data_IF_493937697839
#
_entry.id   IF_493937697839
#
_cell.length_a   1.000
_cell.length_b   1.000
_cell.length_c   1.000
_cell.angle_alpha   90.00
_cell.angle_beta   90.00
_cell.angle_gamma   90.00
#
_symmetry.space_group_name_H-M   'P 1'
#
loop_
_entity.id
_entity.type
_entity.pdbx_description
1 polymer ?
#
# COMPACT_ATOMS: atom_id res chain seq x y z
N UNK A 1 43.68 -9.93 70.68
CA UNK A 1 45.33 -10.47 70.04
C UNK A 1 45.31 -11.22 68.97
N UNK A 2 46.30 -10.36 67.88
CA UNK A 2 46.52 -11.46 66.79
C UNK A 2 46.02 -12.06 65.74
N UNK A 3 46.25 -11.96 64.51
CA UNK A 3 46.86 -11.25 63.50
C UNK A 3 47.08 -11.73 61.88
N UNK A 4 46.30 -10.96 60.95
CA UNK A 4 46.42 -11.25 59.49
C UNK A 4 47.24 -11.98 58.74
N UNK A 5 47.49 -12.64 58.15
CA UNK A 5 48.04 -13.23 56.98
C UNK A 5 47.66 -13.45 55.45
N UNK A 6 47.05 -12.85 54.33
CA UNK A 6 47.82 -12.24 53.09
C UNK A 6 47.91 -13.98 52.11
N UNK A 7 46.53 -13.71 51.21
CA UNK A 7 47.22 -13.77 49.48
C UNK A 7 47.65 -14.85 49.21
N UNK A 8 47.53 -15.59 47.90
CA UNK A 8 47.36 -15.67 46.76
C UNK A 8 47.00 -16.38 45.56
N UNK A 9 46.73 -15.48 43.88
CA UNK A 9 45.58 -16.49 43.40
C UNK A 9 46.64 -16.86 42.14
N UNK A 10 45.59 -17.75 41.74
CA UNK A 10 45.99 -18.17 40.30
C UNK A 10 44.52 -19.05 39.81
N UNK A 11 45.03 -18.67 38.14
CA UNK A 11 43.46 -18.72 37.50
C UNK A 11 43.05 -20.48 36.83
N UNK A 12 42.05 -20.22 36.29
CA UNK A 12 41.82 -21.23 35.14
C UNK A 12 41.35 -22.57 35.04
N UNK A 13 39.90 -23.66 35.22
CA UNK A 13 39.10 -23.54 34.21
C UNK A 13 39.23 -24.53 33.30
N UNK A 14 38.49 -25.62 33.47
CA UNK A 14 37.51 -26.18 32.19
C UNK A 14 37.31 -27.77 32.59
N UNK A 15 35.19 -27.32 32.42
CA UNK A 15 34.07 -28.49 32.13
C UNK A 15 34.31 -29.72 32.49
N UNK A 16 33.16 -30.66 32.93
CA UNK A 16 32.33 -31.73 32.57
C UNK A 16 31.37 -31.76 33.53
N UNK A 17 30.22 -32.27 33.53
CA UNK A 17 29.34 -33.43 33.88
C UNK A 17 28.48 -33.05 34.88
N UNK A 18 27.05 -32.60 34.16
CA UNK A 18 26.13 -32.64 35.02
C UNK A 18 24.57 -32.28 34.35
N UNK A 19 24.10 -33.86 33.93
CA UNK A 19 23.14 -33.72 33.07
C UNK A 19 21.64 -33.99 34.09
N UNK A 20 20.47 -33.70 33.41
CA UNK A 20 19.51 -33.41 34.09
C UNK A 20 18.94 -33.45 35.43
N UNK A 21 17.48 -32.78 35.74
CA UNK A 21 16.55 -32.38 35.00
C UNK A 21 15.84 -30.68 35.16
N UNK A 22 15.07 -30.50 33.93
CA UNK A 22 13.99 -29.43 34.10
C UNK A 22 13.10 -29.35 33.84
N UNK A 23 11.80 -29.62 34.44
CA UNK A 23 10.67 -29.45 34.31
C UNK A 23 10.41 -28.60 33.67
N UNK A 24 9.78 -28.72 32.24
CA UNK A 24 9.27 -28.04 31.23
C UNK A 24 7.68 -27.99 31.85
N UNK A 25 7.20 -27.18 32.62
CA UNK A 25 6.01 -27.05 32.73
C UNK A 25 5.03 -25.85 31.92
N UNK A 26 4.95 -26.18 30.63
CA UNK A 26 3.57 -25.29 29.86
C UNK A 26 3.89 -23.84 29.60
N UNK A 27 4.82 -23.52 28.59
CA UNK A 27 4.70 -21.91 28.38
C UNK A 27 3.44 -21.91 27.08
N UNK A 28 2.23 -21.24 27.84
CA UNK A 28 1.24 -20.86 27.20
C UNK A 28 2.21 -20.42 25.60
N UNK A 29 1.93 -20.85 24.65
CA UNK A 29 1.68 -21.02 23.18
C UNK A 29 1.85 -18.71 23.16
N UNK A 30 1.96 -17.75 23.13
CA UNK A 30 2.04 -16.99 22.44
C UNK A 30 1.73 -17.45 21.45
N UNK A 31 0.19 -17.26 20.81
CA UNK A 31 -0.16 -17.32 19.48
C UNK A 31 0.53 -15.78 18.86
N UNK A 32 1.70 -15.71 18.61
CA UNK A 32 1.80 -14.65 17.46
C UNK A 32 1.16 -14.53 16.32
N UNK A 33 0.00 -13.63 16.80
CA UNK A 33 -0.91 -13.30 15.72
C UNK A 33 -0.03 -12.43 14.46
N UNK A 34 0.50 -12.89 13.96
CA UNK A 34 0.95 -12.74 12.33
C UNK A 34 0.14 -11.69 11.77
N UNK A 35 -0.18 -10.38 12.37
CA UNK A 35 -0.90 -9.05 11.12
C UNK A 35 -0.20 -9.49 9.67
N UNK A 36 -1.02 -10.21 9.09
CA UNK A 36 -0.82 -10.55 7.57
C UNK A 36 -1.14 -8.97 6.70
N UNK A 37 -0.65 -8.10 7.10
CA UNK A 37 -0.85 -6.52 6.42
C UNK A 37 -1.57 -6.62 5.44
N UNK A 38 -2.38 -6.01 4.93
CA UNK A 38 -2.93 -5.72 3.45
C UNK A 38 -3.36 -4.27 3.51
N UNK A 39 -3.67 -4.30 2.48
CA UNK A 39 -3.10 -2.55 1.68
C UNK A 39 -4.12 -1.92 0.86
N UNK A 40 -4.37 -0.76 0.86
CA UNK A 40 -4.63 -0.01 -0.14
C UNK A 40 -3.54 0.01 -1.35
N UNK A 41 -4.10 0.03 -2.42
CA UNK A 41 -3.31 -0.61 -3.47
C UNK A 41 -1.59 -0.81 -3.10
N UNK A 42 -1.52 -2.49 -2.73
CA UNK A 42 -0.41 -3.18 -2.17
C UNK A 42 0.72 -2.63 -3.14
N UNK A 43 2.04 -2.32 -2.71
CA UNK A 43 3.19 -2.90 -3.18
C UNK A 43 3.47 -5.04 -2.40
N UNK A 44 3.01 -5.18 -1.71
CA UNK A 44 2.97 -6.74 -1.43
C UNK A 44 2.17 -6.91 -2.39
N UNK A 45 2.94 -8.35 -2.69
CA UNK A 45 2.61 -9.48 -3.76
C UNK A 45 1.65 -10.31 -2.96
N UNK A 46 0.21 -10.81 -3.71
CA UNK A 46 -1.18 -10.70 -2.92
C UNK A 46 -0.73 -12.22 -2.76
N UNK A 47 -0.91 -12.66 -1.31
CA UNK A 47 -0.88 -14.30 -0.99
C UNK A 47 -2.24 -14.80 -1.83
N UNK A 48 -1.87 -15.71 -2.65
CA UNK A 48 -2.18 -16.57 -3.09
C UNK A 48 -4.10 -16.75 -2.90
N UNK A 49 -4.54 -16.52 -4.51
CA UNK A 49 -5.85 -16.06 -4.36
C UNK A 49 -6.62 -17.38 -4.31
N UNK A 50 -7.59 -17.52 -2.77
CA UNK A 50 -8.84 -18.12 -2.39
C UNK A 50 -9.86 -17.61 -2.69
N UNK A 51 -10.79 -18.73 -3.18
CA UNK A 51 -12.20 -19.08 -3.30
C UNK A 51 -12.28 -17.94 -4.45
N UNK A 52 -13.05 -18.11 -5.65
CA UNK A 52 -13.09 -16.77 -6.63
C UNK A 52 -14.71 -17.09 -6.03
N UNK A 53 -15.39 -15.70 -6.00
CA UNK A 53 -16.85 -15.50 -5.67
C UNK A 53 -17.47 -15.66 -6.79
N UNK A 54 -19.06 -15.81 -6.62
CA UNK A 54 -20.24 -15.69 -7.85
C UNK A 54 -20.34 -14.51 -8.50
N UNK A 55 -19.67 -13.01 -8.12
CA UNK A 55 -19.88 -12.29 -8.86
C UNK A 55 -18.73 -11.11 -7.95
N UNK A 56 -18.63 -9.99 -8.71
CA UNK A 56 -17.79 -8.92 -8.30
C UNK A 56 -18.07 -7.57 -9.46
N UNK A 57 -19.35 -6.88 -8.82
CA UNK A 57 -19.87 -5.60 -9.95
C UNK A 57 -20.72 -7.08 -10.82
N UNK A 58 -19.90 -6.42 -11.84
CA UNK A 58 -20.48 -6.57 -13.51
C UNK A 58 -19.82 -8.06 -13.83
N UNK A 59 -18.80 -8.19 -13.47
CA UNK A 59 -17.75 -10.01 -13.49
C UNK A 59 -18.48 -10.59 -12.65
N UNK A 60 -18.82 -11.94 -13.57
CA UNK A 60 -18.93 -13.31 -13.09
C UNK A 60 -18.00 -14.13 -13.01
N UNK A 61 -18.14 -15.13 -11.87
CA UNK A 61 -17.52 -16.17 -11.48
C UNK A 61 -16.26 -16.77 -12.75
N UNK A 62 -16.80 -17.29 -14.21
CA UNK A 62 -15.97 -17.32 -15.08
C UNK A 62 -14.53 -16.14 -15.40
N UNK A 63 -15.07 -14.93 -15.60
CA UNK A 63 -14.58 -13.86 -15.59
C UNK A 63 -13.58 -13.35 -13.95
N UNK A 64 -13.91 -14.14 -12.92
CA UNK A 64 -13.33 -14.09 -11.82
C UNK A 64 -12.02 -14.90 -11.95
N UNK A 65 -12.25 -15.92 -12.50
CA UNK A 65 -11.45 -17.13 -12.52
C UNK A 65 -10.18 -16.62 -13.41
N UNK A 66 -10.64 -15.69 -14.62
CA UNK A 66 -9.74 -15.54 -15.39
C UNK A 66 -8.70 -14.53 -14.89
N UNK A 67 -9.48 -13.97 -13.87
CA UNK A 67 -8.90 -12.28 -13.19
C UNK A 67 -7.46 -13.02 -12.02
N UNK A 68 -8.10 -14.37 -11.31
CA UNK A 68 -7.23 -15.23 -10.47
C UNK A 68 -6.44 -15.62 -10.94
N UNK A 69 -6.53 -16.24 -12.39
CA UNK A 69 -4.95 -16.83 -12.56
C UNK A 69 -3.65 -15.61 -13.19
N UNK A 70 -4.55 -14.39 -13.66
CA UNK A 70 -3.57 -13.29 -13.78
C UNK A 70 -2.85 -13.14 -12.81
N UNK A 71 -3.58 -13.11 -11.51
CA UNK A 71 -3.15 -12.25 -10.56
C UNK A 71 -2.03 -13.16 -9.61
N UNK A 72 -2.15 -14.64 -9.51
CA UNK A 72 -1.44 -15.42 -9.55
C UNK A 72 -0.33 -16.18 -9.91
N UNK A 73 -0.15 -15.25 -11.17
CA UNK A 73 0.97 -15.28 -12.29
C UNK A 73 1.96 -13.93 -12.05
N UNK A 74 0.96 -13.01 -11.79
CA UNK A 74 2.33 -11.86 -10.91
C UNK A 74 2.66 -11.62 -9.53
N UNK A 75 1.49 -12.68 -8.47
CA UNK A 75 2.49 -13.29 -7.56
C UNK A 75 3.38 -14.26 -7.29
N UNK A 76 3.28 -14.91 -8.40
CA UNK A 76 4.80 -16.22 -8.74
C UNK A 76 5.79 -15.33 -9.60
N UNK A 77 5.48 -14.23 -10.29
CA UNK A 77 6.44 -13.72 -10.91
C UNK A 77 6.92 -12.61 -9.51
N UNK A 78 6.40 -12.24 -8.49
CA UNK A 78 6.97 -11.32 -7.31
C UNK A 78 6.77 -9.94 -8.34
N UNK A 79 5.47 -9.59 -8.76
CA UNK A 79 4.96 -8.47 -9.42
C UNK A 79 4.21 -7.81 -7.92
N UNK A 80 4.35 -6.36 -8.31
CA UNK A 80 3.76 -6.01 -6.99
C UNK A 80 1.91 -5.77 -7.54
N UNK A 81 1.00 -5.14 -6.30
CA UNK A 81 -0.34 -5.41 -7.07
C UNK A 81 -0.77 -4.45 -7.54
N UNK A 82 0.28 -3.31 -8.06
CA UNK A 82 -0.32 -2.40 -9.59
C UNK A 82 -0.45 -3.14 -10.48
N UNK A 83 1.38 -3.42 -10.64
CA UNK A 83 1.19 -4.69 -11.94
C UNK A 83 -0.19 -5.74 -12.04
N UNK A 84 -0.40 -6.12 -11.11
CA UNK A 84 -1.50 -7.18 -11.00
C UNK A 84 -2.95 -6.40 -11.67
N UNK A 85 -3.03 -5.58 -10.79
CA UNK A 85 -4.24 -4.19 -11.71
C UNK A 85 -4.41 -3.99 -12.57
N UNK A 86 -2.95 -3.53 -13.00
CA UNK A 86 -3.14 -3.18 -14.50
C UNK A 86 -2.79 -4.16 -15.44
N UNK A 87 -2.82 -5.66 -14.91
CA UNK A 87 -2.92 -6.77 -16.54
C UNK A 87 -4.47 -7.21 -15.83
N UNK A 88 -5.06 -6.95 -14.90
CA UNK A 88 -6.41 -6.95 -14.87
C UNK A 88 -7.48 -6.19 -15.80
N UNK A 89 -6.89 -4.90 -15.36
CA UNK A 89 -7.55 -3.97 -16.43
C UNK A 89 -7.21 -4.03 -17.83
N UNK A 90 -6.32 -4.32 -18.12
CA UNK A 90 -6.06 -4.66 -19.73
C UNK A 90 -6.73 -5.89 -19.75
N UNK A 91 -6.57 -7.05 -19.19
CA UNK A 91 -7.22 -8.10 -19.90
C UNK A 91 -9.22 -8.28 -19.87
N UNK A 92 -9.79 -6.93 -18.75
CA UNK A 92 -11.17 -6.96 -18.92
C UNK A 92 -11.02 -5.70 -20.01
N UNK A 93 -10.38 -5.01 -20.50
CA UNK A 93 -10.43 -3.97 -21.91
C UNK A 93 -10.34 -5.21 -23.10
N UNK A 94 -9.12 -5.95 -23.21
CA UNK A 94 -8.82 -6.32 -24.13
C UNK A 94 -10.05 -8.22 -24.27
N UNK A 95 -10.70 -8.38 -23.86
CA UNK A 95 -11.15 -9.97 -24.20
C UNK A 95 -12.89 -9.26 -22.84
N UNK A 96 -12.65 -8.52 -22.02
CA UNK A 96 -13.68 -8.62 -21.11
C UNK A 96 -13.89 -10.01 -19.84
N UNK A 97 -11.95 -9.90 -19.79
CA UNK A 97 -11.62 -11.16 -18.97
C UNK A 97 -11.86 -12.77 -19.74
N UNK A 98 -12.50 -12.47 -20.66
CA UNK A 98 -12.27 -14.18 -21.86
C UNK A 98 -11.11 -14.41 -22.36
N UNK A 99 -11.43 -15.04 -22.60
CA UNK A 99 -10.09 -16.20 -24.26
C UNK A 99 -10.59 -16.49 -25.33
N UNK A 100 -10.94 -15.26 -26.26
CA UNK A 100 -11.46 -15.75 -27.13
C UNK A 100 -10.27 -16.18 -28.23
N UNK A 101 -10.22 -17.17 -28.82
CA UNK A 101 -9.82 -17.71 -30.08
C UNK A 101 -9.85 -16.81 -31.22
N UNK A 102 -10.45 -15.91 -31.43
CA UNK A 102 -10.16 -15.05 -32.53
C UNK A 102 -10.17 -13.43 -32.20
N UNK A 103 -9.69 -12.60 -33.14
CA UNK A 103 -9.32 -11.14 -32.79
C UNK A 103 -10.29 -10.53 -32.75
N UNK A 104 -10.03 -9.35 -32.46
CA UNK A 104 -10.78 -8.07 -32.75
C UNK A 104 -10.23 -7.06 -33.93
N UNK A 105 -8.80 -7.02 -34.31
CA UNK A 105 -8.04 -7.19 -35.61
C UNK A 105 -8.70 -7.36 -36.56
N UNK A 106 -8.53 -6.63 -37.88
CA UNK A 106 -9.15 -6.55 -39.74
C UNK A 106 -8.56 -8.07 -39.57
N UNK A 107 -7.54 -8.19 -39.14
CA UNK A 107 -6.88 -10.05 -40.07
C UNK A 107 -7.09 -11.30 -38.36
N UNK A 108 -7.89 -10.86 -37.56
CA UNK A 108 -8.07 -11.82 -36.93
C UNK A 108 -6.75 -12.20 -36.05
N UNK A 109 -5.77 -11.57 -36.17
CA UNK A 109 -4.30 -12.20 -35.44
C UNK A 109 -3.71 -12.08 -34.02
N UNK A 110 -4.75 -11.11 -33.12
CA UNK A 110 -4.49 -10.57 -31.91
C UNK A 110 -5.54 -12.13 -31.28
N UNK A 111 -5.39 -12.73 -30.09
CA UNK A 111 -5.61 -13.15 -29.54
C UNK A 111 -6.03 -13.82 -28.64
N UNK A 112 -6.36 -14.68 -27.43
CA UNK A 112 -6.86 -14.64 -26.31
C UNK A 112 -6.92 -13.60 -25.57
N UNK A 113 -6.73 -13.92 -23.88
CA UNK A 113 -6.93 -12.97 -22.35
C UNK A 113 -6.92 -11.49 -23.50
N UNK A 114 -5.70 -10.98 -23.62
CA UNK A 114 -4.79 -10.07 -23.99
C UNK A 114 -4.69 -9.68 -25.57
N UNK A 115 -5.56 -10.21 -26.37
CA UNK A 115 -5.73 -9.88 -27.85
C UNK A 115 -4.18 -9.75 -28.17
N UNK A 116 -3.31 -10.91 -27.65
CA UNK A 116 -1.59 -10.67 -27.86
C UNK A 116 -1.46 -10.88 -29.44
N UNK A 117 -0.62 -10.35 -30.21
CA UNK A 117 -0.01 -10.32 -31.34
C UNK A 117 1.12 -11.16 -31.71
N UNK A 118 1.15 -12.28 -32.52
CA UNK A 118 2.20 -13.06 -32.67
C UNK A 118 4.05 -12.86 -32.13
N UNK A 119 4.42 -11.03 -31.95
CA UNK A 119 4.92 -11.03 -31.23
C UNK A 119 5.12 -11.39 -29.62
N UNK A 120 4.62 -11.77 -29.19
CA UNK A 120 3.98 -12.61 -27.74
C UNK A 120 4.47 -13.68 -27.89
N UNK A 121 4.87 -14.74 -28.57
CA UNK A 121 4.58 -15.89 -28.62
C UNK A 121 4.13 -16.90 -29.67
N UNK A 122 4.02 -18.24 -29.42
CA UNK A 122 3.18 -19.03 -29.87
C UNK A 122 1.55 -18.70 -30.26
N UNK A 123 0.64 -19.35 -31.25
CA UNK A 123 -0.41 -19.41 -30.76
C UNK A 123 -0.97 -20.04 -29.62
N UNK A 124 -0.07 -21.11 -28.93
CA UNK A 124 -0.81 -21.88 -27.92
C UNK A 124 -0.29 -21.20 -26.36
N UNK A 125 0.61 -20.23 -26.74
CA UNK A 125 0.92 -19.67 -25.25
C UNK A 125 0.10 -17.93 -25.39
N UNK A 126 -0.14 -17.47 -26.64
CA UNK A 126 -1.22 -16.76 -26.51
C UNK A 126 -2.61 -17.05 -25.65
N UNK A 127 -3.29 -18.00 -26.54
CA UNK A 127 -4.45 -18.75 -25.66
C UNK A 127 -4.29 -19.56 -24.35
N UNK A 128 -3.03 -19.68 -23.86
CA UNK A 128 -2.35 -19.66 -22.68
C UNK A 128 -3.03 -18.08 -21.90
N UNK A 129 -3.77 -18.41 -21.04
CA UNK A 129 -4.05 -16.88 -20.34
C UNK A 129 -2.85 -16.44 -19.01
N UNK A 130 -2.18 -17.84 -18.41
CA UNK A 130 -0.94 -17.20 -17.72
C UNK A 130 -0.08 -17.62 -18.51
N UNK A 131 0.26 -17.50 -19.46
CA UNK A 131 1.95 -17.46 -20.32
C UNK A 131 1.42 -16.16 -20.87
N UNK A 132 -0.01 -15.55 -21.41
CA UNK A 132 -0.16 -14.02 -21.88
C UNK A 132 -0.23 -13.19 -20.93
N UNK A 133 -0.32 -13.46 -19.70
CA UNK A 133 -0.27 -12.82 -18.30
C UNK A 133 1.00 -12.38 -18.14
N UNK A 134 1.88 -13.68 -17.91
CA UNK A 134 3.54 -13.88 -18.21
C UNK A 134 4.03 -12.80 -19.16
N UNK A 135 3.78 -12.89 -20.28
CA UNK A 135 4.58 -12.30 -21.33
C UNK A 135 3.69 -10.70 -21.42
N UNK A 136 2.71 -9.86 -20.80
CA UNK A 136 2.08 -8.92 -20.64
C UNK A 136 2.80 -8.22 -19.26
N UNK A 137 3.06 -9.03 -18.52
CA UNK A 137 4.01 -8.36 -17.05
C UNK A 137 4.86 -8.17 -17.20
N UNK A 138 5.56 -8.81 -18.20
CA UNK A 138 7.28 -9.43 -18.55
C UNK A 138 7.40 -7.90 -19.49
N UNK A 139 6.39 -7.34 -19.99
CA UNK A 139 6.95 -6.19 -21.29
C UNK A 139 6.12 -4.40 -20.12
N UNK A 140 5.49 -4.72 -19.45
CA UNK A 140 5.07 -3.96 -18.36
C UNK A 140 5.94 -2.98 -18.01
N UNK A 141 6.91 -3.79 -16.75
CA UNK A 141 7.99 -3.59 -16.54
C UNK A 141 9.23 -2.93 -17.01
N UNK A 142 9.00 -3.05 -18.33
CA UNK A 142 10.11 -2.26 -19.35
C UNK A 142 9.73 -0.94 -19.93
N UNK A 143 8.25 -0.83 -19.57
CA UNK A 143 7.68 0.53 -19.84
C UNK A 143 8.50 1.39 -19.10
N UNK A 144 9.11 2.85 -19.02
CA UNK A 144 9.68 3.65 -18.05
C UNK A 144 8.83 4.21 -17.78
N UNK A 145 9.10 4.08 -16.36
CA UNK A 145 8.02 5.15 -15.22
C UNK A 145 6.87 3.91 -15.08
N UNK A 146 6.70 2.44 -15.27
CA UNK A 146 5.15 2.15 -15.50
C UNK A 146 4.43 2.40 -14.19
N UNK A 147 5.48 1.94 -12.59
CA UNK A 147 4.80 2.76 -11.67
C UNK A 147 4.16 3.61 -11.44
N UNK A 148 4.32 4.82 -12.17
CA UNK A 148 3.56 6.25 -11.65
C UNK A 148 3.15 6.52 -12.67
N UNK A 149 2.91 6.15 -14.16
CA UNK A 149 2.43 6.53 -15.04
C UNK A 149 0.91 6.08 -14.74
N UNK A 150 -0.45 6.92 -15.64
CA UNK A 150 -1.76 6.68 -15.51
C UNK A 150 -1.63 5.00 -16.17
N UNK A 151 -2.55 4.41 -15.00
CA UNK A 151 -2.43 2.81 -15.56
C UNK A 151 -3.25 2.45 -17.21
N UNK A 152 -3.93 3.42 -17.28
CA UNK A 152 -4.52 3.23 -19.33
C UNK A 152 -2.83 3.58 -19.99
N UNK A 153 -2.02 4.62 -19.45
CA UNK A 153 -0.92 4.98 -20.13
C UNK A 153 -0.26 3.74 -20.71
N UNK A 154 0.16 3.15 -19.12
CA UNK A 154 1.30 2.20 -19.02
C UNK A 154 0.84 1.03 -19.97
N UNK A 155 -0.76 0.60 -19.61
CA UNK A 155 -1.24 -0.28 -20.90
C UNK A 155 -0.99 -0.05 -22.12
N UNK A 156 -1.39 0.83 -22.46
CA UNK A 156 -1.04 1.58 -23.49
C UNK A 156 0.15 1.69 -24.24
N UNK A 157 1.01 1.92 -23.88
CA UNK A 157 2.61 1.69 -23.74
C UNK A 157 3.22 0.31 -24.21
N UNK A 158 2.12 -0.69 -23.69
CA UNK A 158 2.60 -2.20 -23.74
C UNK A 158 2.32 -2.61 -24.87
N UNK A 159 0.67 -2.41 -25.04
CA UNK A 159 -0.47 -2.77 -26.19
C UNK A 159 -0.39 -1.98 -27.05
N UNK A 160 0.12 -0.73 -27.34
CA UNK A 160 0.15 -0.10 -28.90
C UNK A 160 -0.91 0.30 -29.75
N UNK A 161 -2.31 0.50 -28.68
CA UNK A 161 -3.17 0.73 -29.15
C UNK A 161 -3.65 2.15 -29.82
N UNK A 162 -5.36 2.38 -30.47
CA UNK A 162 -4.67 3.63 -31.32
C UNK A 162 -5.03 4.99 -29.94
N UNK A 163 -5.47 5.06 -28.41
CA UNK A 163 -6.22 5.51 -27.72
C UNK A 163 -5.33 5.12 -26.43
N UNK A 164 -4.51 5.89 -26.25
CA UNK A 164 -4.10 6.00 -24.73
C UNK A 164 -4.74 5.42 -23.66
N UNK A 165 -6.36 6.23 -23.71
CA UNK A 165 -7.00 6.52 -22.75
C UNK A 165 -7.90 5.02 -22.53
N UNK A 166 -8.17 4.31 -23.36
CA UNK A 166 -9.15 3.16 -23.45
C UNK A 166 -9.22 2.91 -22.79
N UNK A 167 -8.49 2.36 -22.05
CA UNK A 167 -8.48 1.22 -20.78
C UNK A 167 -8.91 2.03 -19.35
N UNK A 168 -8.89 3.12 -19.56
CA UNK A 168 -9.26 4.31 -17.94
C UNK A 168 -10.69 4.00 -17.89
N UNK A 169 -11.76 3.20 -18.07
CA UNK A 169 -12.87 3.23 -17.80
C UNK A 169 -12.67 1.82 -16.77
N UNK A 170 -11.82 0.65 -17.41
CA UNK A 170 -11.74 -0.35 -16.55
C UNK A 170 -10.86 -0.40 -15.02
N UNK A 171 -10.64 0.84 -15.04
CA UNK A 171 -9.30 1.07 -13.94
C UNK A 171 -9.95 1.06 -12.33
N UNK A 172 -11.23 1.55 -12.21
CA UNK A 172 -11.84 1.37 -11.02
C UNK A 172 -12.56 -0.05 -11.00
N UNK A 173 -13.04 -0.98 -11.59
CA UNK A 173 -13.17 -2.15 -11.86
C UNK A 173 -12.56 -3.32 -11.66
N UNK A 174 -11.37 -2.98 -12.15
CA UNK A 174 -9.92 -3.78 -11.94
C UNK A 174 -8.99 -3.54 -10.69
N UNK A 175 -9.93 -2.58 -9.75
CA UNK A 175 -9.17 -2.36 -8.36
C UNK A 175 -9.80 -3.27 -7.61
N UNK A 176 -11.67 -3.47 -7.50
CA UNK A 176 -12.45 -4.09 -7.32
C UNK A 176 -12.36 -5.40 -7.12
N UNK A 177 -11.82 -6.05 -8.38
CA UNK A 177 -11.77 -7.17 -8.83
C UNK A 177 -10.51 -7.83 -8.24
N UNK A 178 -9.77 -7.16 -8.06
CA UNK A 178 -8.70 -7.33 -7.81
C UNK A 178 -8.06 -7.63 -6.11
N UNK A 179 -8.33 -6.62 -5.14
CA UNK A 179 -9.02 -5.96 -3.99
C UNK A 179 -9.85 -7.60 -3.56
N UNK A 180 -11.08 -7.90 -3.99
CA UNK A 180 -11.75 -8.89 -3.50
C UNK A 180 -10.95 -9.99 -3.65
N UNK A 181 -10.96 -10.54 -4.96
CA UNK A 181 -9.66 -11.86 -4.84
C UNK A 181 -8.72 -11.92 -4.05
N UNK A 182 -7.71 -11.30 -3.78
CA UNK A 182 -7.23 -10.91 -2.76
C UNK A 182 -7.10 -10.60 -1.33
N UNK A 183 -8.40 -9.99 -1.38
CA UNK A 183 -9.30 -10.25 0.11
C UNK A 183 -10.11 -11.33 0.66
N UNK A 184 -10.55 -12.40 -0.56
CA UNK A 184 -11.17 -13.42 0.06
C UNK A 184 -10.51 -14.60 0.72
N UNK A 185 -8.73 -14.07 1.09
CA UNK A 185 -8.51 -14.63 2.39
C UNK A 185 -8.39 -13.51 3.89
N UNK A 186 -8.90 -12.93 3.65
CA UNK A 186 -9.28 -12.26 4.66
C UNK A 186 -9.23 -10.64 4.18
N UNK A 187 -10.42 -10.26 4.56
CA UNK A 187 -10.72 -8.82 4.73
C UNK A 187 -9.93 -8.25 5.41
N UNK A 188 -8.98 -7.01 4.36
CA UNK A 188 -8.18 -6.06 4.95
C UNK A 188 -8.76 -4.94 5.52
N UNK A 189 -9.71 -5.06 6.67
CA UNK A 189 -9.91 -3.69 7.07
C UNK A 189 -9.16 -3.36 7.84
N UNK A 190 -8.67 -1.47 7.34
CA UNK A 190 -7.87 -0.57 8.03
C UNK A 190 -8.31 -0.24 9.40
N UNK A 191 -9.00 -0.29 10.36
CA UNK A 191 -9.31 -0.03 11.74
C UNK A 191 -9.78 1.04 11.50
N UNK A 192 -10.99 1.87 12.14
CA UNK A 192 -11.27 2.48 12.19
C UNK A 192 -11.26 3.29 14.13
N UNK A 193 -10.91 2.23 14.86
CA UNK A 193 -10.19 2.53 16.09
C UNK A 193 -8.84 3.14 16.01
N UNK A 194 -8.62 4.25 16.50
CA UNK A 194 -7.50 5.09 16.98
C UNK A 194 -6.12 4.12 17.66
N UNK A 195 -6.48 3.62 18.39
CA UNK A 195 -5.66 2.44 19.56
C UNK A 195 -5.18 1.32 18.81
N UNK A 196 -6.07 0.90 18.04
CA UNK A 196 -5.30 -0.44 17.01
C UNK A 196 -4.41 0.44 16.15
N UNK A 197 -4.93 1.23 15.64
CA UNK A 197 -3.97 1.76 14.42
C UNK A 197 -2.47 1.96 15.00
N UNK A 198 -3.00 2.96 16.16
CA UNK A 198 -1.42 3.40 16.67
C UNK A 198 -0.75 2.03 17.05
N UNK A 199 -1.00 0.79 17.94
CA UNK A 199 -0.57 -0.59 18.51
C UNK A 199 0.10 -0.90 17.15
N UNK A 200 -0.31 -0.80 15.77
CA UNK A 200 -0.06 -1.22 14.77
C UNK A 200 1.05 -0.70 14.60
N UNK A 201 1.13 0.67 14.38
CA UNK A 201 2.21 1.72 14.36
C UNK A 201 3.34 1.34 15.03
N UNK A 202 2.82 1.05 15.88
CA UNK A 202 4.33 1.05 17.27
C UNK A 202 4.79 -0.44 16.77
N UNK A 203 4.34 -1.60 16.21
CA UNK A 203 4.92 -2.71 16.11
C UNK A 203 5.94 -2.48 14.70
N UNK A 204 5.35 -1.56 13.88
CA UNK A 204 6.64 -1.28 12.99
C UNK A 204 7.83 -0.36 13.34
N UNK A 205 7.32 0.93 14.05
CA UNK A 205 8.77 1.33 14.66
C UNK A 205 9.45 0.63 15.40
N UNK A 206 8.87 -0.33 16.12
CA UNK A 206 9.84 -1.33 16.54
C UNK A 206 10.66 -2.34 16.12
N UNK A 207 9.86 -2.44 14.67
CA UNK A 207 10.82 -3.09 13.56
C UNK A 207 11.70 -2.12 12.44
N UNK A 208 11.83 -1.00 12.97
CA UNK A 208 12.52 0.23 12.52
C UNK A 208 11.93 0.37 10.90
N UNK A 209 10.43 -0.14 10.97
CA UNK A 209 10.11 0.12 9.45
C UNK A 209 9.66 1.85 9.66
N UNK A 210 8.68 2.18 10.46
CA UNK A 210 8.83 4.00 11.07
C UNK A 210 9.56 4.12 11.68
N UNK A 211 9.54 5.34 11.54
CA UNK A 211 10.86 5.90 12.20
C UNK A 211 10.53 7.02 12.08
N UNK A 212 10.78 8.26 13.00
CA UNK A 212 10.59 9.79 13.01
C UNK A 212 11.56 10.78 13.00
N UNK A 213 11.70 11.81 12.83
CA UNK A 213 12.45 12.64 12.87
C UNK A 213 13.22 13.61 13.92
N UNK A 214 13.71 14.32 14.56
CA UNK A 214 13.89 15.42 15.05
C UNK A 214 13.37 16.99 15.22
N UNK A 215 12.16 17.45 15.59
CA UNK A 215 11.56 16.79 17.11
C UNK A 215 11.03 15.28 16.52
N UNK A 216 10.37 14.35 18.16
CA UNK A 216 10.17 13.27 17.42
C UNK A 216 8.39 12.76 17.59
N UNK A 217 8.03 13.05 16.45
CA UNK A 217 6.57 12.92 16.20
C UNK A 217 6.36 11.50 16.72
N UNK A 218 6.74 10.37 16.80
CA UNK A 218 6.50 8.46 16.98
C UNK A 218 5.98 8.58 18.21
N UNK A 219 6.14 9.47 19.05
CA UNK A 219 5.60 9.64 21.01
C UNK A 219 4.33 10.26 21.09
N UNK A 220 3.56 10.43 20.04
CA UNK A 220 2.36 11.09 19.94
C UNK A 220 1.28 9.87 19.20
N UNK A 221 1.84 8.67 18.87
CA UNK A 221 1.24 7.50 18.09
C UNK A 221 1.42 6.40 19.54
N UNK A 222 2.89 6.44 20.14
CA UNK A 222 2.84 5.71 21.33
C UNK A 222 2.10 6.06 22.71
N UNK A 223 1.89 7.59 22.57
CA UNK A 223 0.94 7.48 23.63
C UNK A 223 -0.65 7.06 23.68
N UNK A 224 -1.15 7.08 22.27
CA UNK A 224 -2.62 6.37 21.34
C UNK A 224 -2.17 5.25 21.63
N UNK A 225 -1.29 4.47 21.36
CA UNK A 225 -0.97 2.97 21.44
C UNK A 225 -1.54 2.73 22.62
N UNK A 226 -0.29 3.22 23.74
CA UNK A 226 -0.86 3.24 24.76
C UNK A 226 -1.97 3.70 25.79
N UNK A 227 -3.29 4.10 25.02
CA UNK A 227 -4.63 4.32 25.64
C UNK A 227 -4.27 5.51 26.54
N UNK A 228 -2.78 6.53 26.13
CA UNK A 228 -2.56 8.15 27.17
C UNK A 228 -3.40 9.04 26.22
N UNK A 229 -4.02 9.82 26.88
CA UNK A 229 -4.34 11.10 26.07
C UNK A 229 -3.27 12.21 27.16
N UNK A 230 -2.80 12.82 26.15
CA UNK A 230 -1.72 14.17 26.15
C UNK A 230 -2.27 15.28 25.65
N UNK A 231 -2.76 16.51 26.96
CA UNK A 231 -3.15 17.60 26.25
C UNK A 231 -2.09 18.32 24.51
N UNK A 232 -2.91 18.49 24.08
CA UNK A 232 -2.85 19.12 22.51
C UNK A 232 -1.73 18.04 22.08
N UNK A 233 -1.69 16.89 22.04
CA UNK A 233 -0.57 15.86 21.10
C UNK A 233 -2.20 14.59 20.67
N UNK A 234 -3.25 15.07 20.60
CA UNK A 234 -4.28 14.39 19.76
C UNK A 234 -3.62 13.70 18.02
N UNK A 235 -3.80 12.82 18.04
CA UNK A 235 -3.54 12.52 16.21
C UNK A 235 -5.31 12.64 15.56
N UNK A 236 -5.59 13.07 14.82
CA UNK A 236 -6.49 12.57 13.79
C UNK A 236 -6.43 10.74 13.55
N UNK A 237 -7.42 10.00 13.55
CA UNK A 237 -7.48 8.87 13.33
C UNK A 237 -7.30 8.54 11.86
N UNK A 238 -7.93 9.57 10.83
CA UNK A 238 -7.76 9.51 9.45
C UNK A 238 -6.20 9.38 9.17
N UNK A 239 -4.91 10.32 9.92
CA UNK A 239 -4.33 10.18 9.53
C UNK A 239 -3.43 8.91 10.49
N UNK A 240 -3.71 8.54 11.31
CA UNK A 240 -2.96 7.42 12.10
C UNK A 240 -3.56 6.47 10.34
N UNK A 241 -4.74 6.41 9.79
CA UNK A 241 -4.65 5.48 8.73
C UNK A 241 -3.99 5.68 7.98
N UNK A 242 -3.70 7.24 7.18
CA UNK A 242 -3.03 7.36 6.35
C UNK A 242 -1.55 7.09 6.60
N UNK A 243 -0.79 6.69 7.88
CA UNK A 243 0.65 6.11 7.88
C UNK A 243 -0.01 4.48 7.85
N UNK A 244 -0.86 4.34 8.18
CA UNK A 244 -0.57 2.73 8.25
C UNK A 244 -0.96 2.31 6.61
N UNK A 245 -1.39 3.20 5.76
CA UNK A 245 -1.23 2.80 4.11
C UNK A 245 -0.01 2.61 3.85
N UNK A 246 0.90 4.08 4.79
CA UNK A 246 2.18 4.18 3.97
C UNK A 246 2.91 2.97 4.58
N UNK A 247 3.01 2.72 5.68
CA UNK A 247 3.95 1.59 6.50
C UNK A 247 3.27 0.20 5.96
N UNK A 248 1.95 -0.25 5.42
CA UNK A 248 1.47 -1.35 4.58
C UNK A 248 2.44 -1.50 3.64
N UNK A 249 2.42 -0.51 2.92
CA UNK A 249 2.81 -0.09 1.34
C UNK A 249 4.37 0.27 1.11
N UNK A 250 5.33 0.68 1.99
CA UNK A 250 6.86 1.07 1.86
C UNK A 250 7.33 0.21 2.45
N UNK A 251 8.68 -0.21 2.43
CA UNK A 251 9.74 -1.44 3.11
C UNK A 251 10.19 -0.17 3.95
N UNK A 252 10.36 0.82 4.25
CA UNK A 252 10.52 2.23 4.99
C UNK A 252 9.55 2.96 4.95
N UNK A 253 9.01 3.82 6.09
CA UNK A 253 8.39 4.90 6.11
C UNK A 253 8.93 5.65 7.50
N UNK A 254 9.41 7.43 6.52
CA UNK A 254 9.90 8.13 7.91
C UNK A 254 9.03 9.59 7.80
N UNK A 255 8.26 9.63 8.94
CA UNK A 255 7.33 10.73 9.21
C UNK A 255 8.15 11.76 9.91
N UNK A 256 8.24 12.83 9.62
CA UNK A 256 8.87 14.57 9.93
C UNK A 256 8.00 14.84 10.40
N UNK A 257 6.50 15.14 10.52
CA UNK A 257 5.71 15.75 11.58
C UNK A 257 4.31 15.36 11.40
N UNK A 258 3.68 15.70 12.42
CA UNK A 258 2.09 15.23 12.95
C UNK A 258 1.84 16.14 13.37
N UNK A 259 1.49 16.38 14.92
CA UNK A 259 0.84 17.55 15.50
C UNK A 259 1.91 18.61 16.32
N UNK A 260 2.31 19.60 15.37
CA UNK A 260 3.20 20.18 16.23
C UNK A 260 3.03 20.94 17.47
N UNK A 261 1.67 21.59 17.34
CA UNK A 261 1.08 21.70 18.70
C UNK A 261 1.76 20.74 19.59
N UNK A 262 2.03 19.57 19.77
CA UNK A 262 2.46 18.67 20.84
C UNK A 262 3.88 18.65 21.33
N UNK A 263 4.54 19.61 20.05
CA UNK A 263 5.65 19.92 19.90
C UNK A 263 6.65 21.28 20.20
N UNK A 264 5.36 21.62 20.53
CA UNK A 264 5.29 23.29 20.87
C UNK A 264 6.47 23.87 19.21
N UNK A 265 6.35 23.49 18.44
CA UNK A 265 6.56 23.94 16.94
C UNK A 265 5.62 25.18 16.46
N UNK A 266 6.37 26.02 15.73
CA UNK A 266 6.24 26.84 15.09
C UNK A 266 6.50 27.27 13.68
N UNK A 267 5.79 26.51 12.01
CA UNK A 267 6.85 26.25 11.02
C UNK A 267 5.67 26.27 10.39
N UNK A 268 6.82 26.67 8.69
CA UNK A 268 5.49 26.45 7.07
C UNK A 268 4.76 27.95 7.44
N UNK A 269 3.07 27.61 7.70
CA UNK A 269 2.15 28.51 7.53
C UNK A 269 1.53 28.85 9.09
N UNK A 270 2.61 28.16 9.79
CA UNK A 270 2.60 28.62 11.84
C UNK A 270 1.32 28.29 12.38
N UNK A 271 0.49 28.89 12.82
CA UNK A 271 -0.47 28.47 13.79
C UNK A 271 -2.12 28.54 12.96
N UNK A 272 -2.09 28.46 11.32
CA UNK A 272 -2.96 27.89 10.26
C UNK A 272 -2.88 26.53 9.63
N UNK A 273 -1.72 25.85 10.16
CA UNK A 273 -0.95 24.53 9.53
C UNK A 273 -1.81 23.52 10.48
N UNK A 274 -2.46 22.51 9.61
CA UNK A 274 -3.07 21.40 10.01
C UNK A 274 -2.55 20.78 10.92
N UNK A 275 -1.51 20.80 10.94
CA UNK A 275 -0.34 20.46 12.19
C UNK A 275 -0.39 21.06 13.32
N UNK A 276 -1.42 22.30 13.41
CA UNK A 276 -1.45 22.80 14.54
C UNK A 276 -2.50 23.69 14.96
N UNK A 277 -3.40 23.95 14.14
CA UNK A 277 -4.73 24.26 14.39
C UNK A 277 -5.89 23.61 14.74
N UNK A 278 -6.77 24.02 15.68
CA UNK A 278 -7.63 22.87 16.24
C UNK A 278 -7.16 21.94 16.93
N UNK A 279 -6.05 22.02 18.25
CA UNK A 279 -5.34 20.89 18.52
C UNK A 279 -3.97 20.66 17.76
N UNK A 280 -3.98 20.42 16.85
CA UNK A 280 -2.98 19.87 15.81
C UNK A 280 -3.33 18.84 15.45
N UNK A 281 -2.57 17.52 15.16
CA UNK A 281 -2.51 16.52 14.18
C UNK A 281 -3.74 16.01 13.13
N UNK A 282 -3.89 16.91 12.57
CA UNK A 282 -4.62 16.27 11.09
C UNK A 282 -4.30 16.68 10.07
N UNK A 283 -2.63 16.43 9.98
CA UNK A 283 -1.59 16.49 8.70
C UNK A 283 -0.61 15.44 9.25
N UNK A 284 0.36 15.03 8.10
CA UNK A 284 1.18 14.23 8.14
C UNK A 284 2.89 14.98 7.64
N UNK A 285 3.37 14.64 7.57
CA UNK A 285 4.32 14.81 6.60
C UNK A 285 5.54 13.77 6.51
N UNK A 286 5.99 13.05 5.08
CA UNK A 286 6.39 12.25 5.48
C UNK A 286 7.80 12.28 4.30
N UNK A 287 8.81 11.97 4.74
CA UNK A 287 10.09 12.88 4.69
C UNK A 287 10.89 11.28 4.03
N UNK A 288 10.34 10.42 4.38
CA UNK A 288 11.47 9.31 3.35
C UNK A 288 10.53 8.13 2.94
N UNK A 289 10.08 7.15 2.17
CA UNK A 289 9.59 6.28 1.60
C UNK A 289 10.73 5.41 0.63
N UNK A 290 10.65 3.94 1.34
CA UNK A 290 11.33 3.16 0.96
C UNK A 290 12.76 3.35 0.63
N UNK A 291 13.06 4.09 1.58
CA UNK A 291 14.34 4.73 2.46
C UNK A 291 15.08 5.95 1.50
N UNK A 292 14.54 5.84 0.07
CA UNK A 292 14.41 7.49 -0.60
C UNK A 292 13.97 8.77 0.09
N UNK A 293 14.59 10.16 0.46
CA UNK A 293 13.77 11.61 0.20
C UNK A 293 12.61 11.94 -0.56
N UNK A 294 11.79 12.00 0.02
CA UNK A 294 10.80 12.91 -0.70
C UNK A 294 11.12 14.18 -1.30
N UNK A 295 10.24 14.55 -2.20
CA UNK A 295 10.27 15.82 -2.99
C UNK A 295 8.43 16.21 -3.58
N UNK A 296 7.51 14.98 -3.51
CA UNK A 296 6.21 15.52 -3.90
C UNK A 296 6.14 15.01 -5.02
N UNK A 297 7.50 14.91 -5.80
CA UNK A 297 7.36 14.89 -7.43
C UNK A 297 7.90 13.20 -7.62
N UNK A 298 8.45 12.64 -6.96
CA UNK A 298 9.32 11.36 -7.00
C UNK A 298 8.65 10.26 -6.97
N UNK A 299 8.76 9.00 -7.38
CA UNK A 299 8.43 8.32 -7.54
C UNK A 299 7.35 7.62 -6.65
N UNK A 300 7.77 7.68 -4.97
CA UNK A 300 7.68 6.83 -3.85
C UNK A 300 6.41 8.11 -3.87
N UNK A 301 6.75 9.57 -4.18
CA UNK A 301 5.29 10.24 -3.69
C UNK A 301 4.18 9.91 -4.41
N UNK A 302 4.38 9.74 -6.03
CA UNK A 302 3.21 9.97 -6.51
C UNK A 302 2.66 8.36 -6.44
N UNK A 303 3.16 7.36 -5.76
CA UNK A 303 2.81 5.95 -5.51
C UNK A 303 1.98 5.90 -4.59
N UNK A 304 2.13 7.15 -3.43
CA UNK A 304 1.62 6.81 -2.36
C UNK A 304 0.44 7.99 -2.28
N UNK A 305 0.45 8.97 -3.19
CA UNK A 305 -0.68 9.82 -3.84
C UNK A 305 -1.67 8.57 -4.59
N UNK A 306 -0.97 7.93 -5.80
CA UNK A 306 -2.41 6.90 -6.36
C UNK A 306 -2.75 5.60 -5.01
N UNK A 307 -2.01 5.23 -4.08
CA UNK A 307 -2.27 4.68 -2.62
C UNK A 307 -3.45 5.59 -2.10
N UNK A 308 -3.72 6.81 -1.98
CA UNK A 308 -4.71 7.44 -1.14
C UNK A 308 -5.71 8.14 -1.64
N UNK A 309 -5.58 8.58 -2.61
CA UNK A 309 -6.73 9.26 -3.25
C UNK A 309 -7.93 8.90 -3.54
N UNK A 310 -7.93 7.46 -3.83
CA UNK A 310 -9.13 6.69 -3.97
C UNK A 310 -10.16 6.70 -2.66
N UNK A 311 -9.38 6.38 -1.30
CA UNK A 311 -9.74 6.52 -0.22
C UNK A 311 -10.13 7.29 0.48
N UNK A 312 -9.10 8.56 0.09
CA UNK A 312 -9.34 9.77 1.41
C UNK A 312 -10.80 10.81 0.94
N UNK A 313 -11.03 11.51 1.87
CA UNK A 313 -12.03 11.95 1.82
C UNK A 313 -12.06 12.69 1.23
N UNK A 314 -13.17 13.34 0.11
CA UNK A 314 -12.89 14.33 -0.63
C UNK A 314 -12.59 15.35 0.22
N UNK A 315 -11.80 16.75 -0.99
CA UNK A 315 -11.16 17.80 -0.10
C UNK A 315 -10.13 17.70 1.05
N UNK A 316 -9.82 16.29 1.01
CA UNK A 316 -8.23 16.07 2.08
C UNK A 316 -7.16 17.04 1.36
N UNK A 317 -6.45 17.16 1.68
CA UNK A 317 -4.97 18.01 0.92
C UNK A 317 -3.73 17.43 0.70
N UNK A 318 -3.04 17.72 -0.77
CA UNK A 318 -1.47 16.94 -0.79
C UNK A 318 -0.95 17.91 -1.15
N UNK A 319 0.14 18.34 -0.84
CA UNK A 319 0.80 19.23 -0.64
C UNK A 319 2.01 19.18 -2.16
N UNK A 320 3.07 19.95 -2.24
CA UNK A 320 4.17 20.02 -3.56
C UNK A 320 3.52 20.16 -4.51
N UNK A 321 2.15 20.60 -5.18
CA UNK A 321 2.02 20.85 -6.35
C UNK A 321 2.96 21.61 -7.19
N UNK A 322 3.61 22.72 -6.99
CA UNK A 322 4.82 23.60 -7.72
C UNK A 322 5.76 22.32 -8.02
N UNK A 323 6.16 21.26 -7.36
CA UNK A 323 7.38 20.52 -7.91
C UNK A 323 6.92 19.31 -8.75
N UNK A 324 5.75 19.37 -8.68
CA UNK A 324 5.00 18.24 -9.39
C UNK A 324 5.37 19.05 -10.86
N UNK A 325 4.36 20.32 -11.02
CA UNK A 325 4.27 20.86 -12.14
C UNK A 325 5.52 21.74 -12.48
N UNK A 326 6.85 21.78 -11.59
CA UNK A 326 8.29 21.81 -12.18
C UNK A 326 8.81 20.56 -12.60
N UNK A 327 8.73 19.33 -12.60
CA UNK A 327 8.76 18.26 -12.87
C UNK A 327 8.25 17.42 -14.25
N UNK A 328 6.78 18.93 -15.04
CA UNK A 328 6.17 18.61 -15.75
C UNK A 328 5.00 17.54 -15.41
N UNK A 329 4.70 17.16 -14.29
CA UNK A 329 4.26 15.85 -13.82
C UNK A 329 2.61 16.50 -13.47
N UNK A 330 1.66 16.24 -13.88
CA UNK A 330 -0.38 16.74 -13.48
C UNK A 330 -0.91 15.14 -13.35
N UNK A 331 -1.93 15.32 -12.12
CA UNK A 331 -2.31 14.16 -11.38
C UNK A 331 -3.65 13.84 -12.00
N UNK A 332 -4.42 13.11 -12.08
CA UNK A 332 -5.79 12.79 -12.34
C UNK A 332 -6.38 12.75 -10.64
N UNK A 333 -6.96 13.66 -10.26
CA UNK A 333 -6.92 13.43 -8.45
C UNK A 333 -8.62 13.47 -8.36
N UNK A 334 -9.15 12.72 -7.64
CA UNK A 334 -10.41 12.75 -7.62
C UNK A 334 -11.06 13.31 -5.95
N UNK A 335 -10.28 12.89 -4.98
CA UNK A 335 -10.57 13.24 -3.64
C UNK A 335 -9.17 14.32 -2.84
N UNK A 336 -8.08 13.95 -3.22
CA UNK A 336 -6.95 14.99 -2.75
C UNK A 336 -7.06 16.58 -3.35
N UNK A 337 -6.80 17.22 -3.12
CA UNK A 337 -6.50 19.09 -3.58
C UNK A 337 -5.26 19.01 -3.63
N UNK A 338 -4.29 19.74 -4.42
CA UNK A 338 -3.47 20.13 -4.54
C UNK A 338 -2.89 21.42 -4.34
N UNK A 339 -1.54 21.68 -3.30
CA UNK A 339 -1.30 22.78 -3.04
C UNK A 339 -0.26 23.41 -2.88
N UNK A 340 0.70 24.06 -2.82
CA UNK A 340 1.79 24.30 -3.00
C UNK A 340 2.84 24.15 -1.61
N UNK A 341 3.65 23.42 -1.26
CA UNK A 341 4.44 23.49 -0.40
C UNK A 341 5.97 23.04 -0.89
N UNK A 342 6.72 23.12 0.27
CA UNK A 342 8.22 22.64 0.32
C UNK A 342 8.54 21.35 -0.62
N UNK A 343 9.67 21.43 -1.22
CA UNK A 343 9.79 19.90 -2.37
C UNK A 343 10.63 19.12 -1.34
N UNK A 344 10.52 18.87 0.03
CA UNK A 344 11.75 18.25 0.95
C UNK A 344 10.77 17.13 1.32
N UNK A 345 9.57 16.80 1.55
CA UNK A 345 8.82 15.81 1.97
C UNK A 345 7.49 15.87 1.10
N UNK A 346 6.83 14.96 1.48
CA UNK A 346 5.20 14.77 0.92
C UNK A 346 4.17 14.99 2.45
N UNK A 347 3.49 16.04 2.10
CA UNK A 347 2.33 16.97 2.95
C UNK A 347 0.83 15.96 2.81
N UNK A 348 0.86 15.48 3.47
CA UNK A 348 -0.96 14.98 3.34
C UNK A 348 -1.98 15.44 4.46
N UNK A 349 -2.84 15.95 4.58
CA UNK A 349 -3.60 16.80 5.13
C UNK A 349 -5.13 16.22 5.50
N UNK A 350 -6.09 16.61 6.16
CA UNK A 350 -7.33 16.55 6.41
C UNK A 350 -8.23 16.72 7.11
N UNK A 351 -7.82 18.22 7.39
CA UNK A 351 -7.60 19.23 8.42
C UNK A 351 -8.96 20.46 7.73
N UNK A 352 -9.34 20.09 6.90
CA UNK A 352 -10.24 21.40 5.84
C UNK A 352 -11.80 20.07 5.14
N UNK A 353 -11.91 19.07 6.04
CA UNK A 353 -12.40 17.96 5.25
C UNK A 353 -13.10 17.32 6.35
N UNK A 354 -14.79 16.83 6.46
CA UNK A 354 -15.03 16.22 7.77
C UNK A 354 -15.44 14.48 7.41
N UNK A 355 -15.06 14.90 5.99
CA UNK A 355 -15.20 12.88 5.86
C UNK A 355 -14.62 12.00 6.30
N UNK A 356 -14.76 10.53 5.96
CA UNK A 356 -13.59 9.74 6.61
C UNK A 356 -13.37 8.95 5.47
N UNK A 357 -12.36 8.43 5.39
CA UNK A 357 -11.71 7.06 4.47
C UNK A 357 -12.38 6.05 4.62
N UNK A 358 -12.24 5.99 3.09
CA UNK A 358 -13.57 5.35 2.15
C UNK A 358 -13.16 3.38 2.15
N UNK A 359 -12.71 2.68 2.89
CA UNK A 359 -12.41 1.58 2.69
C UNK A 359 -13.86 0.24 2.56
N UNK A 360 -13.29 -0.11 1.20
CA UNK A 360 -14.41 -0.87 0.34
C UNK A 360 -14.56 -2.16 1.58
N UNK A 361 -15.30 -2.16 2.43
CA UNK A 361 -16.43 -2.94 3.28
C UNK A 361 -17.11 -3.85 2.06
N UNK A 362 -16.42 -5.19 2.09
CA UNK A 362 -17.43 -6.16 1.32
C UNK A 362 -18.88 -6.31 1.84
N UNK A 363 -19.75 -5.93 1.56
CA UNK A 363 -20.98 -5.93 1.81
C UNK A 363 -22.03 -6.05 0.12
N UNK A 364 -21.87 -7.31 -0.19
CA UNK A 364 -22.83 -7.95 -1.20
C UNK A 364 -24.33 -7.10 -1.46
N UNK A 365 -24.63 -6.15 -2.77
CA UNK A 365 -25.79 -5.71 -2.96
C UNK A 365 -26.82 -6.85 -2.74
N UNK A 366 -27.96 -6.18 -1.54
CA UNK A 366 -29.07 -6.87 -1.42
C UNK A 366 -29.69 -7.29 -2.82
N UNK A 367 -30.01 -7.83 -2.95
CA UNK A 367 -30.79 -8.51 -4.32
C UNK A 367 -31.95 -8.17 -3.86
N UNK A 368 -32.75 -7.02 -4.73
CA UNK A 368 -34.23 -6.89 -4.94
C UNK A 368 -34.88 -8.32 -4.45
N UNK A 369 -35.65 -8.21 -4.28
CA UNK A 369 -36.84 -9.56 -3.81
C UNK A 369 -37.65 -8.70 -5.09
N UNK A 370 -38.18 -10.19 -5.87
CA UNK A 370 -38.63 -10.02 -7.19
C UNK A 370 -40.19 -9.54 -6.84
#
# INVERSE_FOLDING_TARGET
>A
MKAALNILVVFALIIVGGITAVLFVGGAGASGATSTGCTAISTAISTAVSTVPDSVGRWAKPQLAIAATIMSVAVAGKYDLRAETIAVMTAMGESSLGDPDHGDAVDNTTIGTFQQGASYGTVADRLDTAKAAAAFLARLVQVPDWETLEPSLATHAVQINQDPLYYAPFWADAQTVVNTLAGAGGACTVSADAQALAKELIVAVDAGKLVGSTPDHIKEIRWIADGQTVPDCGVDVRILQVIVLAVRNFAKVGVSDINRKCTNQIEGAGTASAHYFNGGGHAVDFYILDGSGLTGADKNSLKLISILDPVMPHGADVGQSSCRQSAGISLALTNLVEFDDSCTHLHIDVGHTDGTLTFQTSTPPTTPTP
#
